data_IF_022218087943
#
_entry.id   IF_022218087943
#
_cell.length_a   1.000
_cell.length_b   1.000
_cell.length_c   1.000
_cell.angle_alpha   90.00
_cell.angle_beta   90.00
_cell.angle_gamma   90.00
#
_symmetry.space_group_name_H-M   'P 1'
#
loop_
_entity.id
_entity.type
_entity.pdbx_description
1 polymer ?
#
# COMPACT_ATOMS: atom_id res chain seq x y z
N UNK A 1 17.15 -10.61 -12.66
CA UNK A 1 16.24 -9.46 -11.49
C UNK A 1 16.66 -9.77 -10.54
N UNK A 2 16.97 -7.94 -10.20
CA UNK A 2 17.15 -7.70 -9.18
C UNK A 2 15.95 -8.18 -7.86
N UNK A 3 16.64 -8.65 -7.01
CA UNK A 3 16.13 -9.38 -6.21
C UNK A 3 15.68 -7.85 -5.40
N UNK A 4 14.70 -7.13 -4.89
CA UNK A 4 14.46 -6.57 -4.33
C UNK A 4 14.79 -7.30 -2.53
N UNK A 5 15.87 -6.47 -1.53
CA UNK A 5 16.21 -6.76 -0.30
C UNK A 5 15.15 -7.20 0.18
N UNK A 6 14.83 -8.28 1.18
CA UNK A 6 13.96 -9.31 1.89
C UNK A 6 13.28 -7.76 2.78
N UNK A 7 12.04 -7.40 2.57
CA UNK A 7 11.13 -5.88 3.05
C UNK A 7 11.73 -6.40 4.89
N UNK A 8 12.41 -5.57 5.42
CA UNK A 8 13.23 -5.34 6.59
C UNK A 8 11.78 -5.39 7.86
N UNK A 9 12.18 -6.24 9.01
CA UNK A 9 11.64 -5.89 9.99
C UNK A 9 10.75 -4.63 10.37
N UNK A 10 9.83 -3.57 10.09
CA UNK A 10 9.69 -2.68 10.30
C UNK A 10 9.20 -2.31 12.35
N UNK A 11 9.85 -1.57 12.46
CA UNK A 11 10.18 -1.03 14.02
C UNK A 11 8.93 0.05 14.26
N UNK A 12 8.40 1.17 13.24
CA UNK A 12 7.22 1.74 13.56
C UNK A 12 6.50 2.05 12.41
N UNK A 13 4.80 2.23 12.29
CA UNK A 13 4.66 2.67 11.37
C UNK A 13 3.72 3.50 12.06
N UNK A 14 3.47 4.71 10.91
CA UNK A 14 2.70 6.02 11.30
C UNK A 14 1.92 6.18 9.87
N UNK A 15 0.60 6.20 10.36
CA UNK A 15 -0.56 6.05 9.17
C UNK A 15 -0.97 7.97 8.98
N UNK A 16 -0.23 8.04 7.77
CA UNK A 16 0.17 9.55 7.32
C UNK A 16 -1.57 10.13 6.36
N UNK A 17 -2.32 8.95 5.39
CA UNK A 17 -3.50 8.85 4.93
C UNK A 17 -4.10 7.74 5.06
N UNK A 18 -5.32 7.78 6.59
CA UNK A 18 -5.96 6.48 6.57
C UNK A 18 -6.92 6.46 5.80
N UNK A 19 -7.44 7.40 5.07
CA UNK A 19 -8.77 7.34 4.32
C UNK A 19 -8.26 7.28 2.65
N UNK A 20 -8.64 6.60 1.95
CA UNK A 20 -8.55 6.65 0.85
C UNK A 20 -8.80 7.84 -0.02
N UNK A 21 -7.74 8.53 -0.89
CA UNK A 21 -7.77 9.28 -1.39
C UNK A 21 -7.36 9.01 -2.97
N UNK A 22 -8.00 9.94 -3.97
CA UNK A 22 -7.10 10.02 -5.12
C UNK A 22 -5.79 11.11 -5.13
N UNK A 23 -5.20 10.55 -6.48
CA UNK A 23 -3.99 11.74 -6.66
C UNK A 23 -4.09 13.04 -6.12
N UNK A 24 -5.37 13.44 -6.46
CA UNK A 24 -5.87 15.18 -5.68
C UNK A 24 -6.07 15.24 -4.52
N UNK A 25 -6.34 14.15 -3.57
CA UNK A 25 -7.01 14.35 -2.13
C UNK A 25 -8.82 13.60 -2.70
N UNK A 26 -8.96 13.83 -3.33
CA UNK A 26 -10.44 13.38 -3.18
C UNK A 26 -11.06 12.32 -2.62
N UNK A 27 -11.69 12.25 -1.64
CA UNK A 27 -11.99 11.26 -1.27
C UNK A 27 -13.65 10.63 -1.85
N UNK A 28 -14.55 11.06 -2.66
CA UNK A 28 -15.75 10.70 -3.14
C UNK A 28 -15.57 9.85 -4.12
N UNK A 29 -14.90 9.58 -5.02
CA UNK A 29 -14.40 8.89 -5.67
C UNK A 29 -13.72 7.19 -4.76
N UNK A 30 -13.13 7.27 -3.46
CA UNK A 30 -12.71 6.69 -3.12
C UNK A 30 -13.54 5.69 -1.73
N UNK A 31 -15.07 6.27 -2.03
CA UNK A 31 -16.22 5.67 -0.83
C UNK A 31 -16.26 4.13 -0.65
N UNK A 32 -16.37 3.73 0.47
CA UNK A 32 -16.94 2.80 0.68
C UNK A 32 -15.83 1.78 1.32
N UNK A 33 -14.33 2.40 1.91
CA UNK A 33 -13.85 1.91 2.45
C UNK A 33 -13.15 2.37 3.95
N UNK A 34 -13.18 1.26 4.91
CA UNK A 34 -12.82 1.60 6.29
C UNK A 34 -11.51 2.21 6.16
N UNK A 35 -11.32 3.14 7.34
CA UNK A 35 -9.83 3.77 7.52
C UNK A 35 -8.99 2.81 7.91
N UNK A 36 -7.07 3.05 7.23
CA UNK A 36 -6.36 2.36 7.32
C UNK A 36 -6.05 2.25 8.64
N UNK A 37 -5.65 1.14 9.21
CA UNK A 37 -5.00 1.01 10.76
C UNK A 37 -3.53 0.10 10.67
N UNK A 38 -2.65 0.19 11.58
CA UNK A 38 -1.21 0.02 11.75
C UNK A 38 -1.49 -1.93 11.48
N UNK A 39 -2.09 -2.53 11.95
CA UNK A 39 -2.24 -3.94 11.97
C UNK A 39 -2.38 -4.37 10.38
N UNK A 40 -3.37 -3.49 9.50
CA UNK A 40 -3.98 -3.70 8.29
C UNK A 40 -2.16 -3.29 7.42
N UNK A 41 -1.55 -2.26 7.83
CA UNK A 41 0.23 -2.68 7.14
C UNK A 41 0.84 -3.84 7.53
N UNK A 42 0.60 -4.01 9.22
CA UNK A 42 1.64 -5.40 9.20
C UNK A 42 0.98 -6.43 8.78
N UNK A 43 -0.09 -6.76 8.81
CA UNK A 43 -0.83 -8.01 7.48
C UNK A 43 -0.46 -7.93 6.70
N UNK A 44 -0.38 -6.37 5.76
CA UNK A 44 0.01 -6.73 4.03
C UNK A 44 1.28 -6.77 4.33
N UNK A 45 2.25 -6.12 4.59
CA UNK A 45 3.69 -6.36 4.68
C UNK A 45 4.20 -7.55 4.71
N UNK A 46 3.62 -8.54 5.84
CA UNK A 46 3.67 -10.04 6.02
C UNK A 46 3.19 -11.07 5.02
N UNK A 47 2.49 -10.51 4.34
CA UNK A 47 2.02 -11.45 2.68
C UNK A 47 2.20 -11.14 1.49
N UNK A 48 2.53 -9.41 1.69
CA UNK A 48 2.96 -8.94 0.48
C UNK A 48 4.18 -9.72 -0.21
N UNK A 49 4.02 -9.34 -1.30
CA UNK A 49 5.25 -10.13 -2.20
C UNK A 49 6.00 -9.01 -3.37
N UNK A 50 7.05 -8.11 -3.71
CA UNK A 50 7.18 -8.11 -4.52
C UNK A 50 6.75 -8.41 -6.20
N UNK A 51 6.48 -7.23 -6.67
CA UNK A 51 5.77 -7.82 -8.49
C UNK A 51 6.62 -6.19 -9.24
N UNK A 52 6.78 -6.85 -10.80
CA UNK A 52 7.46 -6.10 -11.40
C UNK A 52 6.70 -4.89 -11.76
N UNK A 53 7.45 -4.33 -12.16
CA UNK A 53 6.14 -2.46 -12.64
C UNK A 53 4.84 -2.71 -13.51
N UNK A 54 5.75 -3.56 -14.56
CA UNK A 54 4.32 -4.11 -15.59
C UNK A 54 3.29 -4.89 -14.88
N UNK A 55 3.65 -5.67 -13.72
CA UNK A 55 2.29 -6.27 -13.28
C UNK A 55 1.52 -5.21 -12.75
N UNK A 56 2.17 -4.26 -11.73
CA UNK A 56 1.87 -3.78 -11.32
C UNK A 56 0.79 -2.57 -12.04
N UNK A 57 1.63 -2.24 -13.28
CA UNK A 57 0.49 -1.71 -14.14
C UNK A 57 -0.59 -2.40 -14.67
N UNK A 58 -0.74 -3.29 -14.58
CA UNK A 58 -1.41 -4.25 -15.22
C UNK A 58 -3.08 -3.95 -14.30
N UNK A 59 -2.63 -4.37 -12.75
CA UNK A 59 -2.94 -4.64 -12.01
C UNK A 59 -3.74 -2.97 -11.61
N UNK A 60 -3.19 -2.13 -11.70
CA UNK A 60 -3.22 -1.15 -11.01
C UNK A 60 -4.72 -0.08 -12.18
N UNK A 61 -4.60 0.05 -13.39
CA UNK A 61 -5.28 -0.38 -14.61
C UNK A 61 -6.68 -0.68 -14.42
N UNK A 62 -6.63 -1.68 -13.12
CA UNK A 62 -8.27 -2.39 -12.76
C UNK A 62 -8.42 -1.86 -11.57
N UNK A 63 -7.59 -1.26 -10.35
CA UNK A 63 -7.91 -0.60 -9.13
C UNK A 63 -8.53 0.57 -9.06
N UNK A 64 -8.32 1.54 -10.27
CA UNK A 64 -7.72 3.37 -9.95
C UNK A 64 -7.23 3.92 -9.00
N UNK A 65 -7.11 5.19 -9.16
CA UNK A 65 -6.12 5.90 -8.16
C UNK A 65 -6.22 6.39 -6.81
N UNK A 66 -7.42 5.23 -6.35
CA UNK A 66 -7.86 5.80 -4.36
C UNK A 66 -6.25 4.80 -4.00
N UNK A 67 -5.91 5.36 -2.77
CA UNK A 67 -4.82 4.98 -2.26
C UNK A 67 -4.96 5.60 -0.59
N UNK A 68 -4.59 4.65 0.23
CA UNK A 68 -4.57 4.75 1.87
C UNK A 68 -2.33 4.83 1.72
N UNK A 69 -2.02 5.75 2.81
CA UNK A 69 -0.73 6.20 3.23
C UNK A 69 -0.25 5.77 4.74
N UNK A 70 0.76 5.05 4.82
CA UNK A 70 1.99 5.25 5.53
C UNK A 70 3.20 4.98 5.46
N UNK A 71 3.56 5.87 6.38
CA UNK A 71 5.04 6.30 6.78
C UNK A 71 5.55 4.82 7.10
N UNK A 72 6.75 4.11 7.08
CA UNK A 72 7.34 3.08 7.78
C UNK A 72 8.86 3.10 8.56
N UNK A 73 9.02 2.88 9.17
CA UNK A 73 10.50 2.98 9.59
C UNK A 73 10.94 1.30 10.16
N UNK A 74 11.64 0.96 9.46
CA UNK A 74 12.62 -0.50 9.57
C UNK A 74 13.99 -0.02 10.87
N UNK A 75 13.86 -1.30 11.31
CA UNK A 75 14.54 -1.71 12.70
C UNK A 75 16.30 -1.13 12.13
N UNK A 76 16.53 -1.27 10.56
CA UNK A 76 17.23 -0.97 10.17
C UNK A 76 17.76 0.34 9.82
N UNK A 77 17.33 1.23 10.30
CA UNK A 77 16.90 2.84 10.31
C UNK A 77 16.08 3.24 8.84
N UNK A 78 16.15 2.61 7.73
CA UNK A 78 15.44 2.81 6.44
C UNK A 78 14.39 3.45 7.00
N UNK A 79 13.80 4.74 5.64
CA UNK A 79 12.57 5.02 5.92
C UNK A 79 11.78 4.64 4.49
N UNK A 80 10.68 4.53 4.68
CA UNK A 80 10.25 4.48 3.64
C UNK A 80 8.32 4.95 3.82
N UNK A 81 7.62 5.44 2.33
CA UNK A 81 6.46 5.54 2.14
C UNK A 81 5.69 4.72 1.59
N UNK A 82 4.59 3.64 2.09
CA UNK A 82 3.98 2.79 1.73
C UNK A 82 2.51 3.29 0.89
N UNK A 83 2.45 2.93 0.15
CA UNK A 83 1.01 3.47 -0.77
C UNK A 83 0.28 2.72 -0.65
N UNK A 84 -0.88 1.81 0.14
CA UNK A 84 -1.57 0.93 -0.36
C UNK A 84 -3.31 1.44 -1.35
N UNK A 85 -3.31 0.28 -1.88
CA UNK A 85 -3.97 0.96 -3.28
C UNK A 85 -5.82 0.59 -2.57
N UNK A 86 -6.66 0.80 -2.69
CA UNK A 86 -8.45 0.94 -2.59
C UNK A 86 -8.51 -0.48 -2.15
N UNK A 87 -8.51 -1.50 -3.02
CA UNK A 87 -8.47 -3.02 -3.16
C UNK A 87 -7.81 -3.60 -2.01
N UNK A 88 -7.01 -3.08 -1.80
CA UNK A 88 -5.74 -4.12 -0.83
C UNK A 88 -4.73 -4.45 -1.16
N UNK A 89 -5.19 -4.80 -2.21
CA UNK A 89 -4.47 -6.11 -3.13
C UNK A 89 -2.90 -5.89 -3.87
N UNK A 90 -2.96 -4.34 -3.65
CA UNK A 90 -1.37 -3.67 -4.44
C UNK A 90 -1.05 -2.91 -3.78
N UNK A 91 0.14 -2.33 -3.76
CA UNK A 91 1.06 -0.97 -2.78
C UNK A 91 2.29 -0.90 -3.73
N UNK A 92 2.30 0.90 -3.20
CA UNK A 92 3.85 0.85 -4.00
C UNK A 92 4.50 1.07 -2.21
N UNK A 93 5.80 1.03 -1.95
CA UNK A 93 6.89 1.31 -1.33
C UNK A 93 7.85 2.21 -1.67
N UNK A 94 7.84 3.34 -1.40
CA UNK A 94 9.13 4.41 -2.22
C UNK A 94 9.95 4.61 -0.76
N UNK A 95 11.03 3.98 -1.04
CA UNK A 95 12.15 4.85 -0.06
C UNK A 95 12.44 6.21 -0.14
N UNK A 96 12.30 6.50 1.28
CA UNK A 96 13.10 8.22 1.61
C UNK A 96 14.32 7.96 1.97
N UNK A 97 14.75 8.94 0.85
CA UNK A 97 16.16 9.02 1.44
C UNK A 97 16.73 10.47 1.85
N UNK A 98 17.77 10.91 2.74
CA UNK A 98 17.09 12.00 3.16
C UNK A 98 16.08 13.01 3.12
N UNK A 99 15.13 12.59 3.31
CA UNK A 99 13.84 13.55 3.69
C UNK A 99 12.39 13.54 2.47
N UNK A 100 13.40 12.77 1.48
CA UNK A 100 13.20 12.62 -0.22
C UNK A 100 12.65 11.55 -0.55
N UNK A 101 11.12 11.04 -0.63
CA UNK A 101 10.90 9.67 -1.05
C UNK A 101 11.63 10.04 -2.59
N UNK A 102 12.24 8.87 -2.93
CA UNK A 102 12.60 8.36 -4.30
C UNK A 102 11.73 7.93 -5.77
N UNK A 103 12.52 8.12 -6.75
CA UNK A 103 11.72 8.40 -7.56
C UNK A 103 11.18 6.88 -7.85
N UNK A 104 11.94 6.04 -7.42
CA UNK A 104 11.88 4.43 -7.70
C UNK A 104 11.30 4.00 -6.65
N UNK A 105 9.66 3.63 -6.70
CA UNK A 105 8.94 2.96 -5.95
C UNK A 105 9.60 1.22 -6.30
N UNK A 106 8.68 0.29 -5.13
CA UNK A 106 8.71 -0.57 -5.47
C UNK A 106 7.52 -1.66 -5.38
N UNK A 107 6.93 -2.58 -6.58
CA UNK A 107 5.40 -2.47 -6.21
C UNK A 107 5.42 -3.61 -5.45
N UNK A 108 4.52 -4.18 -5.00
CA UNK A 108 3.81 -5.26 -3.94
C UNK A 108 2.85 -5.70 -4.29
N UNK A 109 2.23 -6.83 -3.94
CA UNK A 109 1.22 -7.22 -4.04
C UNK A 109 0.61 -8.36 -3.36
N UNK A 110 -0.22 -8.14 -2.43
CA UNK A 110 -0.78 -9.40 -1.82
C UNK A 110 -2.11 -9.98 -2.07
N UNK A 111 -2.06 -11.12 -2.67
CA UNK A 111 -3.36 -11.53 -3.11
C UNK A 111 -4.47 -11.55 -1.92
N UNK A 112 -3.85 -12.29 -0.88
CA UNK A 112 -4.81 -12.23 0.34
C UNK A 112 -5.80 -11.22 0.98
N UNK A 113 -4.99 -9.94 1.26
CA UNK A 113 -5.38 -8.76 1.68
C UNK A 113 -6.32 -8.31 0.57
N UNK A 114 -6.78 -8.98 -0.52
CA UNK A 114 -7.44 -8.34 -1.24
C UNK A 114 -8.96 -8.07 -0.39
N UNK A 115 -9.78 -6.78 -0.88
CA UNK A 115 -11.23 -6.21 0.03
C UNK A 115 -10.69 -6.06 1.87
N UNK A 116 -9.28 -6.15 2.12
CA UNK A 116 -8.85 -5.82 3.31
C UNK A 116 -9.58 -4.40 4.10
N UNK A 117 -9.46 -3.09 3.29
CA UNK A 117 -10.17 -1.96 3.72
C UNK A 117 -11.57 -2.02 3.42
N UNK A 118 -12.76 -3.11 2.80
CA UNK A 118 -13.97 -2.94 2.48
C UNK A 118 -14.55 -2.80 3.64
N UNK A 119 -15.83 -2.06 3.76
CA UNK A 119 -16.67 -2.20 4.22
C UNK A 119 -17.37 -3.49 4.72
N UNK A 120 -18.32 -4.03 6.07
CA UNK A 120 -18.50 -5.19 5.55
C UNK A 120 -19.36 -5.12 5.91
N UNK A 121 -19.92 -5.55 4.63
CA UNK A 121 -21.76 -5.18 3.60
C UNK A 121 -21.63 -5.16 2.10
N UNK A 122 -19.81 -4.77 1.57
CA UNK A 122 -19.94 -5.05 0.54
C UNK A 122 -18.74 -6.21 -0.23
N UNK A 123 -19.57 -7.83 0.31
CA UNK A 123 -19.40 -8.58 -0.35
C UNK A 123 -19.82 -9.15 -1.97
N UNK A 124 -19.58 -9.02 -2.93
CA UNK A 124 -20.27 -9.13 -4.10
C UNK A 124 -21.46 -10.22 -4.06
N UNK A 125 -22.77 -10.20 -4.67
CA UNK A 125 -23.16 -11.34 -4.58
C UNK A 125 -22.66 -12.03 -5.26
N UNK A 126 -22.68 -13.42 -4.52
CA UNK A 126 -22.47 -15.00 -5.09
C UNK A 126 -23.20 -15.43 -6.58
#
# INVERSE_FOLDING_TARGET
>A
MPRLPPLGTVSSIQITRATAENAVGEKAPCTGMRPLAERDVRHFLGHARPISRRAALHDHFLTGDCYTEARLTFKDGRVATLGIANDAGTARLTPVVQGKEQEHGHHLRCAQCAGLLDLPGRLPPQ
#
